data_IF_985869518724
#
_entry.id   IF_985869518724
#
_cell.length_a   1.000
_cell.length_b   1.000
_cell.length_c   1.000
_cell.angle_alpha   90.00
_cell.angle_beta   90.00
_cell.angle_gamma   90.00
#
_symmetry.space_group_name_H-M   'P 1'
#
loop_
_entity.id
_entity.type
_entity.pdbx_description
1 polymer ?
#
# COMPACT_ATOMS: atom_id res chain seq x y z
N UNK A 1 -21.80 -14.38 -14.43
CA UNK A 1 -19.88 -14.14 -14.43
C UNK A 1 -20.26 -13.59 -12.46
N UNK A 2 -19.72 -13.89 -11.80
CA UNK A 2 -19.68 -13.28 -10.12
C UNK A 2 -18.33 -12.95 -10.12
N UNK A 3 -18.60 -11.84 -9.09
CA UNK A 3 -17.50 -11.03 -8.39
C UNK A 3 -17.06 -11.64 -6.69
N UNK A 4 -16.13 -12.01 -6.66
CA UNK A 4 -15.61 -11.97 -4.82
C UNK A 4 -14.60 -11.41 -4.28
N UNK A 5 -14.79 -9.79 -3.78
CA UNK A 5 -14.28 -8.88 -3.65
C UNK A 5 -13.52 -9.27 -2.22
N UNK A 6 -12.21 -9.57 -2.15
CA UNK A 6 -11.44 -9.64 -1.03
C UNK A 6 -10.21 -9.49 -1.33
N UNK A 7 -9.83 -8.95 0.44
CA UNK A 7 -8.24 -8.82 0.28
C UNK A 7 -6.94 -10.04 -0.20
N UNK A 8 -7.66 -11.06 0.37
CA UNK A 8 -6.46 -12.60 0.51
C UNK A 8 -6.62 -12.88 -1.34
N UNK A 9 -6.98 -12.23 -2.08
CA UNK A 9 -6.85 -12.22 -3.78
C UNK A 9 -5.68 -11.31 -4.22
N UNK A 10 -4.87 -10.27 -3.38
CA UNK A 10 -3.56 -9.23 -3.62
C UNK A 10 -2.78 -10.31 -3.21
N UNK A 11 -1.82 -10.70 -4.41
CA UNK A 11 -0.59 -11.07 -4.60
C UNK A 11 0.58 -10.30 -5.20
N UNK A 12 1.20 -9.49 -4.06
CA UNK A 12 2.33 -8.57 -3.90
C UNK A 12 3.33 -9.30 -5.36
N UNK A 13 3.71 -8.61 -6.75
CA UNK A 13 4.91 -9.41 -7.12
C UNK A 13 6.09 -8.67 -6.36
N UNK A 14 7.17 -9.60 -6.55
CA UNK A 14 8.31 -9.54 -5.72
C UNK A 14 8.89 -8.15 -5.57
N UNK A 15 8.75 -7.39 -6.88
CA UNK A 15 8.97 -5.93 -7.32
C UNK A 15 8.28 -5.24 -6.23
N UNK A 16 6.66 -5.56 -5.72
CA UNK A 16 5.88 -5.20 -5.10
C UNK A 16 6.26 -4.59 -3.33
N UNK A 17 7.26 -6.21 -3.17
CA UNK A 17 7.42 -5.79 -1.19
C UNK A 17 8.61 -4.70 -1.48
N UNK A 18 8.21 -4.19 0.07
CA UNK A 18 8.97 -2.80 0.52
C UNK A 18 9.83 -3.53 1.44
N UNK A 19 11.01 -3.05 1.07
CA UNK A 19 12.42 -3.75 1.48
C UNK A 19 12.99 -2.18 2.50
N UNK A 20 13.18 -2.48 3.87
CA UNK A 20 14.09 -1.47 4.28
C UNK A 20 15.15 -0.87 3.89
N UNK A 21 15.40 -1.24 2.64
CA UNK A 21 16.63 -0.18 1.86
C UNK A 21 15.87 0.87 1.03
N UNK A 22 13.98 0.61 0.50
CA UNK A 22 13.70 1.47 -0.11
C UNK A 22 13.89 3.04 0.90
N UNK A 23 13.83 4.01 -0.29
CA UNK A 23 13.90 5.67 0.08
C UNK A 23 12.22 5.80 -0.08
N UNK A 24 11.91 6.75 0.98
CA UNK A 24 10.23 7.43 0.74
C UNK A 24 9.95 8.12 -0.32
N UNK A 25 10.55 8.82 -1.15
CA UNK A 25 10.36 9.05 -2.39
C UNK A 25 10.25 7.63 -3.62
N UNK A 26 11.16 6.63 -3.42
CA UNK A 26 10.91 5.49 -4.36
C UNK A 26 9.36 4.90 -3.84
N UNK A 27 9.09 4.99 -2.68
CA UNK A 27 7.79 4.45 -1.99
C UNK A 27 6.57 5.32 -2.15
N UNK A 28 6.60 6.76 -2.46
CA UNK A 28 5.86 7.71 -2.81
C UNK A 28 5.28 7.52 -4.61
N UNK A 29 6.50 7.13 -5.11
CA UNK A 29 6.50 7.38 -6.80
C UNK A 29 5.85 5.83 -7.23
N UNK A 30 5.74 5.34 -6.13
CA UNK A 30 5.65 3.93 -6.86
C UNK A 30 3.89 3.92 -7.25
N UNK A 31 3.68 3.34 -8.68
CA UNK A 31 1.86 3.18 -9.47
C UNK A 31 1.48 1.82 -8.73
N UNK A 32 0.82 2.19 -8.56
CA UNK A 32 -0.13 0.71 -7.97
C UNK A 32 0.08 -0.20 -8.80
N UNK A 33 0.47 -1.15 -9.01
CA UNK A 33 0.78 -2.86 -9.98
C UNK A 33 -0.68 -3.01 -10.27
N UNK A 34 -1.90 -2.77 -9.61
CA UNK A 34 -3.09 -3.84 -10.36
C UNK A 34 -3.49 -2.91 -10.47
N UNK A 35 -3.98 -3.57 -12.04
CA UNK A 35 -5.00 -2.55 -13.00
C UNK A 35 -5.94 -3.34 -13.32
N UNK A 36 -7.07 -3.25 -14.12
CA UNK A 36 -7.98 -4.14 -14.58
C UNK A 36 -7.80 -5.25 -15.51
N UNK A 37 -7.16 -5.37 -16.39
CA UNK A 37 -6.15 -5.78 -17.64
C UNK A 37 -5.73 -7.17 -16.14
N UNK A 38 -5.22 -7.21 -14.80
CA UNK A 38 -4.61 -7.92 -14.47
C UNK A 38 -5.63 -8.96 -13.50
N UNK A 39 -6.94 -8.75 -13.90
CA UNK A 39 -8.26 -9.37 -13.01
C UNK A 39 -8.48 -10.52 -14.07
N UNK A 40 -8.02 -11.27 -13.51
CA UNK A 40 -8.11 -12.99 -14.16
C UNK A 40 -9.32 -14.00 -13.43
N UNK A 41 -10.23 -14.74 -13.96
CA UNK A 41 -11.32 -15.71 -13.50
C UNK A 41 -10.73 -16.58 -12.83
N UNK A 42 -10.31 -16.48 -11.31
CA UNK A 42 -10.07 -17.83 -10.37
C UNK A 42 -10.71 -19.28 -10.60
N UNK A 43 -12.15 -19.16 -11.02
CA UNK A 43 -13.11 -20.13 -11.47
C UNK A 43 -13.24 -19.68 -12.90
N UNK A 44 -12.95 -20.91 -13.76
CA UNK A 44 -13.38 -20.64 -14.93
C UNK A 44 -14.02 -21.84 -15.53
N UNK A 45 -15.72 -22.36 -16.84
CA UNK A 45 -16.22 -22.95 -16.52
C UNK A 45 -16.85 -22.05 -17.65
N UNK A 46 -17.75 -23.14 -18.27
CA UNK A 46 -18.61 -22.56 -19.94
C UNK A 46 -19.92 -21.82 -19.24
N UNK A 47 -20.77 -22.39 -17.77
CA UNK A 47 -21.45 -21.43 -17.61
C UNK A 47 -21.52 -20.67 -16.52
N UNK A 48 -19.74 -21.02 -15.82
CA UNK A 48 -19.58 -19.48 -14.43
C UNK A 48 -18.33 -19.37 -14.75
N UNK A 49 -18.08 -18.28 -14.29
CA UNK A 49 -16.85 -17.55 -13.70
C UNK A 49 -16.89 -16.60 -12.66
N UNK A 50 -15.14 -16.88 -11.94
CA UNK A 50 -15.43 -15.82 -10.63
C UNK A 50 -14.20 -15.19 -10.65
N UNK A 51 -14.64 -14.02 -10.45
CA UNK A 51 -13.19 -13.20 -10.30
C UNK A 51 -12.93 -12.90 -9.41
N UNK A 52 -11.92 -13.03 -8.51
CA UNK A 52 -11.38 -12.54 -7.42
C UNK A 52 -10.47 -11.07 -7.22
N UNK A 53 -11.39 -9.85 -7.07
CA UNK A 53 -10.89 -9.00 -7.14
C UNK A 53 -10.27 -8.56 -5.53
N UNK A 54 -9.30 -7.69 -5.93
CA UNK A 54 -8.09 -7.72 -4.19
C UNK A 54 -8.83 -6.45 -4.19
N UNK A 55 -9.80 -5.89 -3.29
CA UNK A 55 -10.34 -5.01 -2.63
C UNK A 55 -10.13 -4.97 -1.02
N UNK A 56 -9.70 -3.97 -1.11
CA UNK A 56 -8.68 -3.58 0.45
C UNK A 56 -9.49 -2.02 1.31
N UNK A 57 -10.00 -2.54 2.33
CA UNK A 57 -10.73 -1.16 3.62
C UNK A 57 -9.46 -0.55 3.86
N UNK A 58 -8.44 -1.18 3.80
CA UNK A 58 -7.18 -0.85 4.46
C UNK A 58 -6.33 0.39 3.51
N UNK A 59 -5.57 1.26 4.08
CA UNK A 59 -4.86 1.99 3.25
C UNK A 59 -3.28 1.02 2.73
N UNK A 60 -2.86 0.81 2.04
CA UNK A 60 -1.49 0.07 1.29
C UNK A 60 -0.51 1.44 2.18
N UNK A 61 0.50 0.70 2.02
CA UNK A 61 1.60 1.02 2.73
C UNK A 61 2.30 2.51 1.66
N UNK A 62 2.03 2.48 0.77
CA UNK A 62 2.23 3.99 0.08
C UNK A 62 1.35 5.12 0.36
N UNK A 63 0.17 4.82 0.19
CA UNK A 63 -0.99 5.69 1.24
C UNK A 63 -0.65 5.74 2.83
N UNK A 64 -0.43 5.16 3.07
CA UNK A 64 0.13 5.29 4.92
C UNK A 64 1.13 6.15 4.51
N UNK A 65 2.52 5.87 4.07
CA UNK A 65 3.73 6.61 3.56
C UNK A 65 2.82 8.36 3.05
N UNK A 66 2.31 8.43 2.05
CA UNK A 66 1.74 9.50 2.13
C UNK A 66 1.27 10.48 2.60
N UNK A 67 -0.33 10.05 3.27
CA UNK A 67 -0.89 10.14 4.61
C UNK A 67 0.35 11.39 5.78
N UNK A 68 1.08 10.28 6.22
CA UNK A 68 2.40 10.42 6.97
C UNK A 68 3.18 11.53 6.60
N UNK A 69 3.52 11.62 5.31
CA UNK A 69 4.57 12.48 5.12
C UNK A 69 3.83 13.79 4.77
N UNK A 70 2.59 13.98 4.15
CA UNK A 70 1.90 15.36 4.37
C UNK A 70 1.28 15.60 5.66
N UNK A 71 1.47 15.60 7.00
CA UNK A 71 1.16 15.99 8.00
C UNK A 71 2.04 15.99 9.07
N UNK A 72 1.79 17.70 9.74
CA UNK A 72 2.79 17.73 10.43
C UNK A 72 2.34 17.64 12.42
N UNK A 73 2.56 16.32 12.27
CA UNK A 73 2.37 15.27 13.92
C UNK A 73 3.71 15.31 14.76
N UNK A 74 3.43 15.73 16.00
CA UNK A 74 4.52 15.41 16.68
C UNK A 74 4.76 14.09 16.93
N UNK A 75 3.94 13.15 17.08
CA UNK A 75 4.12 11.94 17.79
C UNK A 75 3.68 10.76 16.25
N UNK A 76 3.32 9.52 16.12
CA UNK A 76 2.60 8.88 15.84
C UNK A 76 2.75 7.50 16.76
N UNK A 77 1.30 6.92 16.84
CA UNK A 77 0.88 5.94 17.77
C UNK A 77 0.15 5.19 16.63
N UNK A 78 0.73 3.90 16.65
CA UNK A 78 0.49 2.38 15.73
C UNK A 78 -1.08 1.84 17.10
N UNK A 79 -2.33 2.25 16.45
CA UNK A 79 -3.39 0.94 16.93
C UNK A 79 -2.87 -0.17 16.55
N UNK A 80 -2.87 -0.62 15.40
CA UNK A 80 -2.85 -2.09 14.77
C UNK A 80 -1.35 -3.07 15.36
N UNK A 81 -1.62 -3.95 16.16
CA UNK A 81 -0.58 -4.48 16.27
C UNK A 81 -0.70 -5.62 14.98
N UNK A 82 1.15 -5.36 14.98
CA UNK A 82 1.96 -5.67 13.78
C UNK A 82 1.76 -7.86 14.17
N UNK A 83 1.25 -8.86 13.87
CA UNK A 83 1.27 -10.14 14.63
C UNK A 83 2.48 -10.57 14.80
N UNK A 84 3.43 -9.96 14.23
CA UNK A 84 5.06 -10.51 13.79
C UNK A 84 5.62 -9.08 14.88
N UNK A 85 6.68 -9.85 15.89
CA UNK A 85 7.71 -8.99 16.46
C UNK A 85 7.94 -8.07 15.26
N UNK A 86 8.89 -9.23 14.51
CA UNK A 86 9.70 -8.19 13.45
C UNK A 86 8.84 -7.41 12.63
N UNK A 87 7.77 -7.60 12.26
CA UNK A 87 6.78 -6.39 11.61
C UNK A 87 6.53 -5.46 12.48
N UNK A 88 6.18 -5.44 13.92
CA UNK A 88 6.23 -4.26 14.62
C UNK A 88 7.42 -3.64 14.89
N UNK A 89 8.77 -3.87 14.87
CA UNK A 89 10.36 -3.00 14.65
C UNK A 89 10.22 -2.35 13.21
N UNK A 90 9.78 -3.34 11.96
CA UNK A 90 9.84 -2.41 10.54
C UNK A 90 8.69 -1.52 10.69
N UNK A 91 7.64 -1.36 11.22
CA UNK A 91 6.75 -0.62 10.91
C UNK A 91 7.25 0.76 11.89
N UNK A 92 7.82 0.52 13.16
CA UNK A 92 7.84 1.51 14.01
C UNK A 92 9.21 2.33 13.30
N UNK A 93 10.40 1.54 12.46
CA UNK A 93 11.48 2.05 11.92
C UNK A 93 10.96 2.67 10.71
N UNK A 94 9.77 2.65 9.87
CA UNK A 94 9.19 3.75 8.96
C UNK A 94 8.77 4.71 9.51
N UNK A 95 7.75 4.90 10.39
CA UNK A 95 7.16 6.18 10.88
C UNK A 95 8.11 6.64 11.57
N UNK A 96 9.24 6.37 12.02
CA UNK A 96 10.58 6.88 12.96
C UNK A 96 11.46 8.00 11.86
N UNK A 97 11.58 6.85 10.59
CA UNK A 97 12.10 7.21 9.66
C UNK A 97 11.80 8.90 8.92
N UNK A 98 10.09 8.28 8.72
CA UNK A 98 9.14 9.67 8.37
C UNK A 98 9.45 10.88 8.87
N UNK A 99 9.11 10.62 10.57
CA UNK A 99 8.73 11.69 11.06
C UNK A 99 10.65 12.81 10.90
N UNK A 100 11.52 11.60 11.25
CA UNK A 100 12.94 12.48 10.85
C UNK A 100 13.05 13.26 9.55
N UNK A 101 13.01 12.90 8.35
CA UNK A 101 12.87 13.19 7.16
C UNK A 101 11.65 14.65 7.00
N UNK A 102 10.58 14.40 7.73
CA UNK A 102 9.85 15.70 8.06
C UNK A 102 10.60 16.73 9.10
N UNK A 103 11.44 16.58 10.03
CA UNK A 103 12.26 17.91 10.53
C UNK A 103 13.56 18.52 9.57
N UNK A 104 13.88 17.65 8.57
CA UNK A 104 14.28 18.90 7.85
C UNK A 104 13.82 19.41 6.79
N UNK A 105 12.48 18.97 6.05
CA UNK A 105 12.09 19.12 4.66
C UNK A 105 10.92 20.27 5.01
N UNK A 106 10.22 21.20 4.74
CA UNK A 106 8.99 21.74 4.15
C UNK A 106 8.17 20.73 4.25
N UNK A 107 7.18 20.29 4.84
CA UNK A 107 6.06 19.67 4.56
C UNK A 107 5.00 20.10 3.37
N UNK A 108 5.11 19.37 2.20
CA UNK A 108 4.24 19.36 1.18
C UNK A 108 3.12 18.67 1.12
N UNK A 109 2.14 18.21 0.74
CA UNK A 109 0.68 17.43 0.70
C UNK A 109 1.34 16.70 -0.26
N UNK A 110 1.86 15.51 -0.03
CA UNK A 110 2.00 14.61 -1.73
C UNK A 110 0.79 14.21 -2.70
N UNK A 111 1.09 14.46 -3.78
CA UNK A 111 -0.04 13.87 -4.99
C UNK A 111 -0.67 12.52 -4.96
N UNK A 112 -1.56 12.57 -4.74
CA UNK A 112 -2.39 11.23 -4.98
C UNK A 112 -1.84 10.56 -6.69
N UNK A 113 -1.22 10.10 -6.81
CA UNK A 113 -0.93 9.39 -8.24
C UNK A 113 -2.15 8.25 -8.14
N UNK A 114 -2.91 9.40 -9.65
CA UNK A 114 -4.39 8.72 -10.29
C UNK A 114 -3.61 7.50 -11.42
N UNK A 115 -4.39 6.74 -11.45
CA UNK A 115 -4.20 5.79 -12.24
C UNK A 115 -5.00 6.19 -13.36
N UNK A 116 -4.42 6.44 -14.28
CA UNK A 116 -5.74 6.98 -15.72
C UNK A 116 -6.27 6.00 -16.17
N UNK A 117 -7.77 5.48 -15.44
CA UNK A 117 -8.73 4.33 -16.29
C UNK A 117 -9.19 5.15 -17.55
N UNK A 118 -7.96 5.02 -18.42
CA UNK A 118 -8.46 5.69 -20.30
C UNK A 118 -8.36 4.23 -21.36
#
# INVERSE_FOLDING_TARGET
MAFRPTGWTFNPSAESKVSSHNTTKEILEKTPLYTVDEISPNYNTKNLQIFGVPYSEHSSFRELAAFVMSLNVKQIISTVPEGSEKGRIEMEGWLNRWQKEKQSKKIEIVPYLDVDYC
#
